data_IF_612805502662
#
_entry.id   IF_612805502662
#
_cell.length_a   1.000
_cell.length_b   1.000
_cell.length_c   1.000
_cell.angle_alpha   90.00
_cell.angle_beta   90.00
_cell.angle_gamma   90.00
#
_symmetry.space_group_name_H-M   'P 1'
#
loop_
_entity.id
_entity.type
_entity.pdbx_description
1 polymer ?
#
# COMPACT_ATOMS: atom_id res chain seq x y z
N UNK A 1 -4.16 -13.37 18.08
CA UNK A 1 -4.41 -11.75 17.78
C UNK A 1 -5.54 -11.35 17.96
N UNK A 2 -5.98 -10.60 19.24
CA UNK A 2 -7.33 -9.85 19.22
C UNK A 2 -7.52 -9.10 17.79
N UNK A 3 -8.82 -9.36 17.73
CA UNK A 3 -9.62 -8.31 16.63
C UNK A 3 -10.32 -7.40 17.80
N UNK A 4 -10.25 -6.35 18.11
CA UNK A 4 -10.91 -5.38 18.34
C UNK A 4 -11.55 -4.15 17.28
N UNK A 5 -11.46 -3.92 16.26
CA UNK A 5 -12.21 -3.84 15.16
C UNK A 5 -13.84 -4.05 15.13
N UNK A 6 -14.57 -3.05 14.99
CA UNK A 6 -16.08 -3.39 15.61
C UNK A 6 -16.71 -2.54 13.85
N UNK A 7 -16.11 -1.92 13.46
CA UNK A 7 -16.29 -1.28 12.40
C UNK A 7 -15.35 -1.32 11.01
N UNK A 8 -16.28 -1.33 9.29
CA UNK A 8 -15.14 -1.26 8.60
C UNK A 8 -14.86 0.04 8.26
N UNK A 9 -13.72 0.40 7.76
CA UNK A 9 -12.86 1.37 7.24
C UNK A 9 -11.56 1.98 8.48
N UNK A 10 -11.29 3.22 7.66
CA UNK A 10 -10.20 4.64 8.31
C UNK A 10 -10.52 4.61 9.55
N UNK A 11 -10.53 3.34 10.45
CA UNK A 11 -11.11 3.96 12.14
C UNK A 11 -10.43 3.45 12.63
N UNK A 12 -9.59 4.25 14.11
CA UNK A 12 -9.06 3.72 15.21
C UNK A 12 -9.89 2.88 15.88
N UNK A 13 -9.11 1.47 16.04
CA UNK A 13 -9.90 0.43 16.97
C UNK A 13 -9.86 1.50 18.59
N UNK A 14 -11.23 0.62 19.04
CA UNK A 14 -11.40 0.30 20.23
C UNK A 14 -10.16 0.02 21.11
N UNK A 15 -10.20 0.81 22.52
CA UNK A 15 -9.21 0.06 23.64
C UNK A 15 -8.97 -1.18 23.70
N UNK A 16 -7.38 -1.56 23.86
CA UNK A 16 -7.33 -3.27 23.75
C UNK A 16 -7.29 -3.87 25.35
N UNK A 17 -7.84 -4.99 25.34
CA UNK A 17 -8.22 -5.77 26.42
C UNK A 17 -6.88 -5.49 27.36
N UNK A 18 -7.53 -5.49 29.16
CA UNK A 18 -6.32 -5.80 29.96
C UNK A 18 -5.75 -6.62 29.78
N UNK A 19 -5.56 -7.77 29.16
CA UNK A 19 -4.61 -8.89 29.34
C UNK A 19 -3.41 -8.88 27.93
N UNK A 20 -4.14 -7.68 27.57
CA UNK A 20 -3.08 -7.66 26.09
C UNK A 20 -2.71 -6.20 25.68
N UNK A 21 -2.42 -4.92 26.58
CA UNK A 21 -2.88 -3.52 26.88
C UNK A 21 -2.16 -3.00 25.92
N UNK A 22 -0.81 -3.57 24.91
CA UNK A 22 -0.08 -3.05 23.89
C UNK A 22 -1.02 -3.05 22.65
N UNK A 23 -1.02 -1.69 21.91
CA UNK A 23 -1.66 -1.74 20.66
C UNK A 23 -0.44 -1.66 19.93
N UNK A 24 -0.71 -1.99 18.76
CA UNK A 24 -0.39 -2.11 17.30
C UNK A 24 -0.82 -1.53 16.35
N UNK A 25 0.41 -0.97 15.86
CA UNK A 25 -0.64 -0.61 14.59
C UNK A 25 -1.04 -0.76 13.36
N UNK A 26 -2.00 -0.40 12.40
CA UNK A 26 -2.40 -0.56 11.54
C UNK A 26 -2.06 -0.09 10.38
N UNK A 27 -1.53 -1.38 9.58
CA UNK A 27 -0.78 -1.12 8.10
C UNK A 27 -2.10 -1.12 7.04
N UNK A 28 -2.00 0.10 6.43
CA UNK A 28 -2.93 0.23 5.41
C UNK A 28 -2.86 0.94 4.01
N UNK A 29 -2.79 -0.46 3.46
CA UNK A 29 -2.36 -0.10 1.48
C UNK A 29 -3.62 0.05 0.61
N UNK A 30 -3.18 1.34 0.12
CA UNK A 30 -4.43 1.90 -1.10
C UNK A 30 -3.50 1.73 -2.44
N UNK A 31 -3.89 1.31 -3.22
CA UNK A 31 -3.52 1.44 -4.36
C UNK A 31 -4.89 1.68 -5.80
N UNK A 32 -4.19 2.70 -6.24
CA UNK A 32 -4.99 3.71 -7.03
C UNK A 32 -4.29 3.43 -8.89
N UNK A 33 -5.19 2.87 -9.52
CA UNK A 33 -4.79 3.09 -11.10
C UNK A 33 -5.25 3.88 -11.44
N UNK A 34 -4.83 5.26 -12.57
CA UNK A 34 -5.37 6.11 -13.18
C UNK A 34 -5.34 4.99 -14.13
N UNK A 35 -6.42 5.25 -14.93
CA UNK A 35 -7.08 4.23 -15.99
C UNK A 35 -7.68 5.22 -16.82
N UNK A 36 -7.63 6.53 -16.84
CA UNK A 36 -8.12 7.37 -17.88
C UNK A 36 -7.78 7.76 -19.22
N UNK A 37 -6.41 7.38 -19.31
CA UNK A 37 -6.31 6.96 -20.67
C UNK A 37 -6.12 6.26 -21.64
N UNK A 38 -6.92 4.82 -20.90
CA UNK A 38 -7.69 3.59 -21.59
C UNK A 38 -9.22 3.95 -21.57
N UNK A 39 -9.95 5.01 -21.77
CA UNK A 39 -11.54 5.00 -21.36
C UNK A 39 -11.65 4.98 -23.13
N UNK A 40 -11.24 4.99 -23.83
CA UNK A 40 -12.08 4.42 -25.36
C UNK A 40 -12.58 3.16 -25.29
N UNK A 41 -11.10 1.94 -24.14
CA UNK A 41 -12.07 0.57 -24.16
C UNK A 41 -12.38 0.02 -23.36
N UNK A 42 -13.43 0.65 -22.99
CA UNK A 42 -15.13 0.48 -22.50
C UNK A 42 -15.99 0.24 -23.67
N UNK A 43 -16.30 -1.23 -23.77
CA UNK A 43 -17.54 -2.15 -24.70
C UNK A 43 -19.00 -1.64 -23.40
N UNK A 44 -19.88 -0.16 -23.66
CA UNK A 44 -21.25 -1.01 -23.38
C UNK A 44 -21.21 -1.83 -22.25
N UNK A 45 -20.33 -1.73 -21.19
CA UNK A 45 -20.78 -2.18 -19.85
C UNK A 45 -19.87 -2.99 -19.51
N UNK A 46 -18.91 -3.50 -20.08
CA UNK A 46 -18.11 -4.62 -20.23
C UNK A 46 -16.65 -3.81 -19.48
N UNK A 47 -16.04 -4.73 -18.62
CA UNK A 47 -14.86 -4.02 -18.11
C UNK A 47 -13.41 -4.72 -18.65
N UNK A 48 -12.94 -3.64 -19.55
CA UNK A 48 -11.92 -3.96 -20.35
C UNK A 48 -10.77 -4.32 -19.56
N UNK A 49 -10.05 -4.03 -18.50
CA UNK A 49 -8.78 -4.22 -17.59
C UNK A 49 -9.34 -6.02 -16.69
N UNK A 50 -8.12 -6.37 -16.83
CA UNK A 50 -8.01 -7.83 -15.65
C UNK A 50 -6.18 -8.11 -15.10
N UNK A 51 -6.38 -8.44 -13.96
CA UNK A 51 -5.77 -8.13 -13.09
C UNK A 51 -4.15 -9.31 -13.53
N UNK A 52 -3.23 -8.51 -13.58
CA UNK A 52 -2.08 -9.38 -14.39
C UNK A 52 -1.69 -10.85 -13.36
N UNK A 53 -2.50 -10.85 -12.33
CA UNK A 53 -2.33 -11.84 -11.07
C UNK A 53 -3.81 -12.69 -11.52
N UNK A 54 -4.12 -13.75 -12.13
CA UNK A 54 -5.04 -14.89 -12.64
C UNK A 54 -6.43 -13.88 -13.12
N UNK A 55 -6.06 -13.08 -13.97
CA UNK A 55 -7.29 -12.50 -14.78
C UNK A 55 -8.20 -11.74 -13.84
N UNK A 56 -9.72 -12.37 -14.42
CA UNK A 56 -10.85 -11.66 -13.61
C UNK A 56 -11.14 -12.17 -12.60
N UNK A 57 -10.71 -13.45 -12.01
CA UNK A 57 -11.23 -14.08 -10.65
C UNK A 57 -10.43 -14.46 -9.97
N UNK A 58 -9.17 -14.00 -10.20
CA UNK A 58 -8.09 -13.97 -9.08
C UNK A 58 -7.86 -12.63 -8.51
N UNK A 59 -8.38 -12.01 -7.17
CA UNK A 59 -7.65 -11.22 -6.21
C UNK A 59 -6.32 -11.38 -6.17
N UNK A 60 -4.88 -10.91 -6.03
CA UNK A 60 -3.93 -10.93 -5.89
C UNK A 60 -3.06 -9.61 -5.20
N UNK A 61 -3.12 -9.23 -3.96
CA UNK A 61 -2.54 -8.36 -3.90
C UNK A 61 -1.24 -9.02 -2.53
N UNK A 62 0.40 -8.19 -3.01
CA UNK A 62 1.24 -8.55 -2.18
C UNK A 62 1.98 -7.42 -1.96
N UNK A 63 2.00 -7.47 -0.17
CA UNK A 63 2.76 -6.09 0.20
C UNK A 63 3.78 -6.30 1.22
N UNK A 64 4.89 -5.78 0.92
CA UNK A 64 6.15 -5.91 1.88
C UNK A 64 5.89 -4.66 2.98
N UNK A 65 6.04 -4.82 4.09
CA UNK A 65 6.11 -3.94 4.78
C UNK A 65 7.42 -3.53 5.30
N UNK A 66 8.22 -2.80 5.17
CA UNK A 66 9.57 -2.78 6.11
C UNK A 66 9.40 -1.55 6.88
N UNK A 67 10.04 -2.20 7.95
CA UNK A 67 10.18 -1.28 9.09
C UNK A 67 11.67 -0.17 8.69
N UNK A 68 11.32 1.18 8.70
CA UNK A 68 12.34 1.57 8.58
C UNK A 68 12.25 2.38 9.48
N UNK A 69 11.62 2.90 10.99
CA UNK A 69 11.48 4.11 11.72
C UNK A 69 12.73 4.01 12.37
N UNK A 70 13.61 5.41 12.30
CA UNK A 70 14.63 5.89 12.73
C UNK A 70 14.47 5.88 14.66
N UNK A 71 15.07 5.36 15.61
CA UNK A 71 15.00 5.78 17.05
C UNK A 71 13.16 5.40 17.15
N UNK A 72 13.04 6.09 18.55
CA UNK A 72 11.54 6.52 18.57
C UNK A 72 10.73 6.96 17.56
N UNK A 73 10.71 7.25 16.36
CA UNK A 73 10.00 8.06 15.68
C UNK A 73 8.86 7.30 15.11
N UNK A 74 8.81 6.41 15.29
CA UNK A 74 7.09 5.22 15.21
C UNK A 74 6.21 5.73 16.36
N UNK A 75 7.34 5.27 17.45
CA UNK A 75 6.02 5.63 18.96
C UNK A 75 5.91 7.19 19.11
N UNK A 76 6.45 8.07 18.74
CA UNK A 76 5.98 9.93 18.34
C UNK A 76 4.73 9.47 17.92
N UNK A 77 5.29 9.19 16.34
CA UNK A 77 3.69 8.85 15.58
C UNK A 77 2.41 8.39 16.25
N UNK A 78 3.05 7.25 16.69
CA UNK A 78 1.32 6.75 17.19
C UNK A 78 1.17 7.21 18.64
N UNK A 79 1.79 8.22 19.54
CA UNK A 79 1.58 8.60 20.57
C UNK A 79 0.67 10.14 20.34
N UNK A 80 0.78 10.24 18.85
CA UNK A 80 0.16 12.13 18.97
C UNK A 80 -1.49 11.77 17.97
N UNK A 81 -2.34 11.90 18.25
CA UNK A 81 -3.51 11.61 17.76
C UNK A 81 -4.19 12.30 16.31
N UNK A 82 -3.25 13.66 16.22
CA UNK A 82 -2.87 14.53 14.84
C UNK A 82 -2.28 13.86 13.53
N UNK A 83 -1.90 12.58 13.67
CA UNK A 83 -1.43 11.83 12.65
C UNK A 83 -2.01 10.90 11.91
N UNK A 84 -2.47 12.18 10.85
CA UNK A 84 -3.17 11.10 9.68
C UNK A 84 -2.78 11.92 8.22
N UNK A 85 -2.67 11.07 7.28
CA UNK A 85 -2.12 11.23 5.84
C UNK A 85 -0.64 11.99 6.43
N UNK A 86 -0.70 13.50 5.89
CA UNK A 86 0.37 14.59 5.67
C UNK A 86 0.06 15.58 6.93
N UNK A 87 -1.00 15.10 7.75
CA UNK A 87 -0.72 15.12 8.75
C UNK A 87 -0.01 14.34 10.62
N UNK A 88 0.91 15.26 10.58
CA UNK A 88 1.63 14.45 11.48
C UNK A 88 3.02 15.27 11.72
N UNK A 89 3.47 16.19 13.03
CA UNK A 89 3.94 17.02 13.46
C UNK A 89 5.34 16.27 14.07
N UNK A 90 4.80 15.34 14.51
CA UNK A 90 6.06 14.88 15.90
C UNK A 90 6.97 14.20 14.87
N UNK A 91 6.80 13.62 13.77
CA UNK A 91 8.14 12.97 12.65
C UNK A 91 8.64 14.21 11.95
N UNK A 92 10.01 13.88 11.64
CA UNK A 92 10.79 15.26 10.79
C UNK A 92 10.13 14.47 8.95
N UNK A 93 9.74 15.35 8.23
CA UNK A 93 9.54 14.82 7.12
C UNK A 93 10.43 15.63 6.32
N UNK A 94 10.71 14.97 5.17
CA UNK A 94 11.43 15.23 3.65
C UNK A 94 10.48 15.62 2.55
N UNK A 95 10.85 16.80 1.89
CA UNK A 95 10.20 16.73 0.36
C UNK A 95 10.80 15.55 -0.57
N UNK A 96 9.45 15.34 -1.13
CA UNK A 96 9.37 13.66 -1.96
C UNK A 96 10.89 14.12 -3.41
N UNK A 97 11.02 15.59 -3.21
CA UNK A 97 11.96 15.70 -4.43
C UNK A 97 13.37 15.19 -3.82
N UNK A 98 13.20 15.36 -2.48
CA UNK A 98 14.68 15.10 -1.69
C UNK A 98 14.87 13.60 -1.89
N UNK A 99 13.70 13.06 -1.52
CA UNK A 99 13.46 11.33 -1.03
C UNK A 99 13.92 10.43 -2.64
N UNK A 100 13.03 11.19 -3.32
CA UNK A 100 13.79 10.82 -5.11
C UNK A 100 15.28 10.69 -5.32
N UNK A 101 15.86 11.25 -4.73
CA UNK A 101 17.42 11.21 -4.87
C UNK A 101 17.93 10.10 -4.39
N UNK A 102 17.58 9.63 -3.37
CA UNK A 102 17.42 8.07 -2.75
C UNK A 102 17.65 7.12 -3.68
N UNK A 103 18.20 6.21 -4.33
CA UNK A 103 18.20 5.79 -5.70
C UNK A 103 19.68 4.45 -5.07
N UNK A 104 19.47 3.20 -5.82
CA UNK A 104 20.09 2.59 -5.70
C UNK A 104 20.43 1.77 -7.42
N UNK A 105 21.10 1.52 -7.34
CA UNK A 105 21.56 0.94 -8.84
C UNK A 105 21.17 -0.18 -9.08
N UNK A 106 21.03 -0.47 -10.35
CA UNK A 106 20.08 -1.89 -10.60
C UNK A 106 21.16 -2.92 -10.24
N UNK A 107 20.63 -4.01 -9.74
CA UNK A 107 21.19 -4.95 -9.12
C UNK A 107 21.49 -6.42 -9.87
N UNK A 108 19.79 -6.17 -10.21
CA UNK A 108 19.06 -7.56 -10.93
C UNK A 108 18.76 -6.82 -12.54
N UNK A 109 19.65 -7.53 -13.41
CA UNK A 109 19.43 -6.80 -14.95
C UNK A 109 18.30 -7.98 -15.47
N UNK A 110 17.09 -7.37 -14.98
CA UNK A 110 16.11 -8.28 -15.94
C UNK A 110 15.23 -7.11 -16.72
N UNK A 111 14.36 -7.66 -17.70
CA UNK A 111 13.72 -6.55 -18.37
C UNK A 111 12.30 -6.34 -17.81
N UNK A 112 12.46 -5.01 -17.34
CA UNK A 112 11.30 -4.68 -16.57
C UNK A 112 9.94 -4.27 -16.62
N UNK A 113 10.33 -3.73 -18.54
CA UNK A 113 9.52 -2.65 -19.05
C UNK A 113 9.37 -3.27 -20.59
N UNK A 114 8.44 -2.87 -20.85
CA UNK A 114 7.84 -3.83 -22.08
C UNK A 114 6.47 -4.28 -22.30
N UNK A 115 6.06 -4.53 -23.52
CA UNK A 115 4.85 -5.38 -23.91
C UNK A 115 4.87 -6.93 -23.81
N UNK A 116 4.60 -7.11 -23.36
CA UNK A 116 4.40 -9.15 -22.96
C UNK A 116 3.67 -9.12 -24.01
N UNK A 117 3.25 -10.48 -24.64
CA UNK A 117 2.21 -11.22 -25.96
C UNK A 117 1.21 -11.79 -24.94
N UNK A 118 1.53 -12.33 -23.39
CA UNK A 118 0.40 -12.70 -22.77
C UNK A 118 0.71 -12.17 -21.43
N UNK A 119 -0.43 -12.83 -20.45
CA UNK A 119 -0.17 -12.61 -19.02
C UNK A 119 0.67 -13.85 -18.69
N UNK A 120 2.05 -12.89 -17.68
CA UNK A 120 2.84 -14.34 -17.28
C UNK A 120 1.85 -15.63 -16.46
N UNK A 121 2.32 -16.44 -16.86
CA UNK A 121 1.50 -17.77 -15.97
C UNK A 121 0.51 -17.97 -16.58
N UNK A 122 -0.19 -17.50 -17.65
CA UNK A 122 -1.55 -17.97 -18.48
C UNK A 122 -1.55 -18.75 -19.69
N UNK A 123 -1.59 -19.91 -19.87
CA UNK A 123 -1.41 -20.68 -21.48
C UNK A 123 -1.83 -20.02 -22.31
N UNK A 124 -1.22 -19.46 -23.17
CA UNK A 124 -1.54 -18.93 -24.67
C UNK A 124 -2.73 -20.18 -25.62
#
# INVERSE_FOLDING_TARGET
MYNTITMDGFTNAPACPATHPVRVPQVTFETVWDTTKFNSMWTSGDNPYVWSFEGTKGYGTHADYMFGWKGDALQRAMDKSECFYDGCGSITKQPMATANKCSLPEFVKEPTDGWLPALPGMKM
#
